data_IF_935726934896
#
_entry.id   IF_935726934896
#
_cell.length_a   1.000
_cell.length_b   1.000
_cell.length_c   1.000
_cell.angle_alpha   90.00
_cell.angle_beta   90.00
_cell.angle_gamma   90.00
#
_symmetry.space_group_name_H-M   'P 1'
#
loop_
_entity.id
_entity.type
_entity.pdbx_description
1 polymer ?
#
# COMPACT_ATOMS: atom_id res chain seq x y z
N UNK A 1 66.82 33.36 -21.17
CA UNK A 1 65.40 34.18 -20.42
C UNK A 1 64.34 32.78 -20.55
N UNK A 2 64.20 33.04 -18.95
CA UNK A 2 63.21 32.03 -18.45
C UNK A 2 61.75 31.68 -18.96
N UNK A 3 61.41 30.74 -19.07
CA UNK A 3 59.52 30.12 -19.16
C UNK A 3 59.34 29.38 -18.01
N UNK A 4 59.03 29.54 -17.04
CA UNK A 4 58.29 28.12 -15.99
C UNK A 4 57.44 28.54 -16.62
N UNK A 5 56.97 26.97 -16.98
CA UNK A 5 55.79 26.24 -16.63
C UNK A 5 55.20 26.10 -15.75
N UNK A 6 54.05 26.78 -15.17
CA UNK A 6 53.49 26.03 -14.13
C UNK A 6 52.72 25.14 -14.30
N UNK A 7 52.72 24.19 -13.88
CA UNK A 7 52.06 22.56 -14.06
C UNK A 7 51.41 22.85 -13.22
N UNK A 8 49.83 23.22 -13.33
CA UNK A 8 48.35 23.07 -12.41
C UNK A 8 48.21 21.55 -12.38
N UNK A 9 48.81 20.56 -11.30
CA UNK A 9 48.10 19.68 -10.96
C UNK A 9 46.89 20.02 -10.07
N UNK A 10 45.50 19.52 -11.22
CA UNK A 10 44.78 19.78 -10.75
C UNK A 10 43.81 18.23 -10.10
N UNK A 11 44.13 18.31 -8.75
CA UNK A 11 43.69 17.35 -7.61
C UNK A 11 41.83 17.18 -8.06
N UNK A 12 41.58 16.50 -9.06
CA UNK A 12 40.02 15.71 -8.67
C UNK A 12 40.07 15.33 -8.00
N UNK A 13 39.82 15.70 -6.28
CA UNK A 13 39.54 14.94 -5.18
C UNK A 13 37.79 14.06 -5.36
N UNK A 14 37.85 13.03 -6.33
CA UNK A 14 36.80 11.77 -6.28
C UNK A 14 36.36 11.75 -4.46
N UNK A 15 35.09 12.51 -4.17
CA UNK A 15 34.56 12.33 -3.52
C UNK A 15 33.05 11.09 -3.39
N UNK A 16 33.74 10.04 -3.52
CA UNK A 16 33.04 8.97 -3.23
C UNK A 16 32.62 8.57 -1.93
N UNK A 17 31.21 9.28 -1.75
CA UNK A 17 29.96 9.38 -0.43
C UNK A 17 30.05 7.81 -0.53
N UNK A 18 29.93 7.56 0.61
CA UNK A 18 30.33 6.53 1.35
C UNK A 18 28.40 5.62 0.61
N UNK A 19 28.51 4.86 -0.41
CA UNK A 19 27.20 4.38 -0.37
C UNK A 19 26.40 3.08 0.48
N UNK A 20 26.07 3.76 1.54
CA UNK A 20 25.88 2.91 2.11
C UNK A 20 24.44 2.03 1.76
N UNK A 21 25.13 0.82 1.27
CA UNK A 21 24.00 -0.36 0.95
C UNK A 21 23.96 -1.51 2.50
N UNK A 22 22.89 -1.71 2.35
CA UNK A 22 22.42 -2.15 3.55
C UNK A 22 22.46 -3.86 3.16
N UNK A 23 22.69 -4.73 3.88
CA UNK A 23 23.45 -6.00 4.26
C UNK A 23 22.54 -6.70 4.13
N UNK A 24 21.71 -8.53 4.18
CA UNK A 24 21.31 -9.20 4.08
C UNK A 24 21.93 -10.38 4.07
N UNK A 25 22.23 -11.23 5.33
CA UNK A 25 22.56 -12.49 5.40
C UNK A 25 21.55 -13.76 5.38
N UNK A 26 21.79 -14.29 4.63
CA UNK A 26 20.84 -15.62 4.38
C UNK A 26 21.26 -16.52 5.20
N UNK A 27 20.51 -17.48 5.58
CA UNK A 27 20.89 -18.99 6.25
C UNK A 27 21.16 -19.62 5.83
N UNK A 28 21.29 -19.97 4.31
CA UNK A 28 22.39 -21.00 3.02
C UNK A 28 23.90 -19.59 3.54
N UNK A 29 24.14 -19.08 3.87
CA UNK A 29 25.39 -18.33 3.69
C UNK A 29 25.82 -17.17 3.00
N UNK A 30 24.06 -17.23 1.79
CA UNK A 30 24.53 -15.74 0.98
C UNK A 30 24.74 -14.17 1.99
N UNK A 31 25.55 -13.94 0.88
CA UNK A 31 25.01 -12.26 1.52
C UNK A 31 25.07 -10.81 0.52
N UNK A 32 23.48 -10.49 0.91
CA UNK A 32 23.10 -9.87 -0.63
C UNK A 32 23.54 -8.17 0.16
N UNK A 33 23.88 -7.50 -0.93
CA UNK A 33 24.07 -6.32 -0.67
C UNK A 33 23.08 -5.59 -1.33
N UNK A 34 22.26 -4.32 -0.56
CA UNK A 34 21.50 -2.72 -1.49
C UNK A 34 20.85 -2.42 -0.44
N UNK A 35 19.44 -1.83 -0.93
CA UNK A 35 18.61 -1.23 -0.33
C UNK A 35 17.29 -1.72 0.17
N UNK A 36 17.25 -1.84 2.00
CA UNK A 36 16.37 -2.67 1.66
C UNK A 36 15.10 -1.66 2.13
N UNK A 37 13.74 -1.61 1.10
CA UNK A 37 12.41 -0.77 0.70
C UNK A 37 11.56 -1.12 1.75
N UNK A 38 11.04 -2.14 2.18
CA UNK A 38 10.20 -2.86 2.85
C UNK A 38 10.45 -4.26 3.33
N UNK A 39 9.46 -4.63 4.35
CA UNK A 39 9.77 -5.91 4.83
C UNK A 39 8.06 -5.93 5.29
N UNK A 40 6.95 -6.71 4.57
CA UNK A 40 5.78 -6.68 4.82
C UNK A 40 5.62 -8.04 4.67
N UNK A 41 4.09 -9.06 4.71
CA UNK A 41 3.70 -10.03 4.47
C UNK A 41 5.10 -11.20 3.83
N UNK A 42 5.98 -11.07 5.05
CA UNK A 42 6.53 -12.41 5.44
C UNK A 42 7.81 -12.53 3.72
N UNK A 43 7.73 -11.06 3.19
CA UNK A 43 8.62 -11.06 1.83
C UNK A 43 9.49 -9.28 2.61
N UNK A 44 11.02 -9.63 2.45
CA UNK A 44 11.73 -8.75 2.44
C UNK A 44 12.34 -8.15 1.29
N UNK A 45 12.07 -6.71 0.79
CA UNK A 45 12.25 -6.22 -0.53
C UNK A 45 13.71 -5.48 -0.79
N UNK A 46 14.36 -6.09 -1.21
CA UNK A 46 15.84 -5.28 -1.28
C UNK A 46 16.05 -5.29 -2.82
N UNK A 47 16.25 -4.04 -2.77
CA UNK A 47 16.69 -3.03 -4.26
C UNK A 47 18.05 -3.09 -4.48
N UNK A 48 18.38 -4.09 -5.64
CA UNK A 48 20.11 -4.27 -5.78
C UNK A 48 20.57 -3.24 -7.28
N UNK A 49 21.66 -2.88 -7.52
CA UNK A 49 22.15 -2.31 -8.06
C UNK A 49 22.43 -3.13 -9.43
N UNK A 50 22.29 -4.08 -9.70
CA UNK A 50 22.40 -5.17 -10.60
C UNK A 50 21.01 -5.59 -10.80
N UNK A 51 20.06 -6.26 -9.80
CA UNK A 51 19.07 -7.50 -10.60
C UNK A 51 17.72 -6.18 -10.26
N UNK A 52 17.51 -4.93 -9.84
CA UNK A 52 16.42 -4.01 -9.25
C UNK A 52 16.16 -4.52 -7.95
N UNK A 53 14.69 -4.48 -8.02
CA UNK A 53 14.17 -4.86 -6.74
C UNK A 53 13.97 -6.27 -6.79
N UNK A 54 14.13 -6.93 -5.58
CA UNK A 54 14.28 -8.86 -5.52
C UNK A 54 13.53 -8.96 -3.76
N UNK A 55 12.89 -9.86 -3.66
CA UNK A 55 11.85 -10.01 -2.85
C UNK A 55 12.89 -11.29 -2.59
N UNK A 56 12.99 -11.43 -0.78
CA UNK A 56 13.48 -12.25 -0.45
C UNK A 56 12.27 -12.95 0.68
N UNK A 57 12.92 -14.19 0.42
CA UNK A 57 11.56 -15.05 1.78
C UNK A 57 12.34 -14.69 3.31
N UNK A 58 11.28 -14.11 4.27
CA UNK A 58 11.79 -13.24 5.68
C UNK A 58 11.89 -14.68 5.77
N UNK A 59 12.02 -16.27 5.89
CA UNK A 59 12.06 -16.99 7.06
C UNK A 59 13.58 -17.25 6.57
N UNK A 60 14.24 -17.33 5.47
CA UNK A 60 15.07 -17.49 4.80
C UNK A 60 16.29 -16.51 5.56
N UNK A 61 16.15 -15.27 5.92
CA UNK A 61 17.04 -14.32 6.35
C UNK A 61 17.71 -14.56 7.47
N UNK A 62 18.73 -14.51 8.23
CA UNK A 62 19.56 -14.84 9.38
C UNK A 62 19.57 -13.58 9.90
N UNK A 63 19.99 -12.57 9.60
CA UNK A 63 20.00 -11.54 10.04
C UNK A 63 20.46 -10.37 9.08
N UNK A 64 20.36 -8.73 9.39
CA UNK A 64 20.18 -7.83 8.52
C UNK A 64 21.05 -6.54 9.46
N UNK A 65 21.30 -5.62 8.02
CA UNK A 65 22.28 -4.41 8.83
C UNK A 65 21.82 -3.58 7.49
N UNK A 66 21.37 -2.04 8.07
CA UNK A 66 21.52 -0.98 8.23
C UNK A 66 21.33 0.38 8.84
N UNK A 67 22.26 1.47 7.45
CA UNK A 67 22.40 2.73 8.55
C UNK A 67 21.33 3.31 8.46
N UNK A 68 20.23 3.15 7.51
CA UNK A 68 19.08 3.88 7.18
C UNK A 68 17.73 4.08 8.53
N UNK A 69 17.21 5.14 8.95
CA UNK A 69 16.45 5.11 9.59
C UNK A 69 15.11 4.21 9.10
N UNK A 70 14.77 3.02 10.25
CA UNK A 70 13.66 2.27 9.91
C UNK A 70 12.53 2.47 11.00
N UNK A 71 11.34 2.03 10.54
CA UNK A 71 10.02 1.83 11.59
C UNK A 71 9.96 0.12 11.53
N UNK A 72 10.03 0.15 13.08
CA UNK A 72 10.39 -1.84 13.10
C UNK A 72 9.23 -2.32 13.72
N UNK A 73 7.88 -2.44 13.40
CA UNK A 73 6.69 -3.26 14.09
C UNK A 73 6.95 -4.72 14.23
N UNK A 74 6.71 -4.89 15.74
CA UNK A 74 6.42 -6.05 15.93
C UNK A 74 5.05 -6.35 16.49
N UNK A 75 3.97 -5.65 16.27
CA UNK A 75 2.87 -5.89 16.45
C UNK A 75 2.34 -4.83 14.97
N UNK A 76 0.78 -5.01 14.67
CA UNK A 76 -0.18 -4.47 13.98
C UNK A 76 0.16 -3.11 13.95
N UNK A 77 -0.10 -2.45 15.34
CA UNK A 77 -0.24 -1.43 15.39
C UNK A 77 0.72 -0.20 15.84
N UNK A 78 1.72 -0.37 16.82
CA UNK A 78 3.01 0.35 17.39
C UNK A 78 4.41 -0.40 16.48
N UNK A 79 4.81 1.15 15.91
CA UNK A 79 6.50 0.81 15.38
C UNK A 79 7.09 1.67 16.11
N UNK A 80 8.53 0.97 16.39
CA UNK A 80 9.41 1.34 16.95
C UNK A 80 10.48 2.19 15.76
N UNK A 81 10.74 2.99 16.08
CA UNK A 81 11.74 3.48 15.16
C UNK A 81 13.47 3.79 15.50
N UNK A 82 13.94 3.13 14.63
CA UNK A 82 15.60 2.48 15.11
C UNK A 82 16.03 3.64 13.81
N UNK A 83 16.98 4.13 14.61
CA UNK A 83 18.10 5.55 13.46
C UNK A 83 19.14 3.95 12.48
N UNK A 84 19.15 2.99 13.12
CA UNK A 84 19.59 2.11 12.17
C UNK A 84 19.46 0.50 12.69
N UNK A 85 19.59 -0.51 11.96
CA UNK A 85 19.48 -1.62 12.39
C UNK A 85 20.99 -2.56 12.09
N UNK A 86 21.10 -3.45 13.20
CA UNK A 86 22.78 -3.99 13.17
C UNK A 86 22.30 -5.56 13.46
N UNK A 87 23.37 -5.76 12.62
CA UNK A 87 23.47 -7.88 12.67
C UNK A 87 23.92 -7.83 13.94
N UNK A 88 22.97 -9.21 14.55
CA UNK A 88 23.50 -9.68 15.84
C UNK A 88 23.06 -11.36 15.45
N UNK A 89 23.14 -11.99 16.14
CA UNK A 89 23.10 -13.63 15.98
C UNK A 89 21.67 -14.03 15.20
N UNK A 90 22.07 -15.46 14.64
CA UNK A 90 21.46 -15.83 13.61
C UNK A 90 19.71 -15.90 14.10
N UNK A 91 19.49 -15.17 13.83
CA UNK A 91 17.60 -15.17 13.68
C UNK A 91 17.36 -13.70 15.05
N UNK A 92 18.46 -13.21 14.86
CA UNK A 92 17.84 -11.60 15.76
C UNK A 92 18.79 -10.32 14.81
N UNK A 93 18.06 -9.02 15.12
CA UNK A 93 18.58 -7.98 14.77
C UNK A 93 18.85 -6.97 15.77
N UNK A 94 19.27 -5.82 15.92
CA UNK A 94 19.72 -4.95 17.06
C UNK A 94 19.26 -3.58 16.35
N UNK A 95 18.14 -3.17 16.92
CA UNK A 95 17.77 -1.85 16.74
C UNK A 95 18.56 -1.04 17.65
N UNK A 96 19.13 0.39 17.08
CA UNK A 96 20.22 1.05 17.31
C UNK A 96 18.88 2.66 17.32
N UNK A 97 18.69 3.05 18.45
CA UNK A 97 17.70 4.28 18.71
C UNK A 97 18.43 5.45 18.98
N UNK A 98 19.68 5.51 19.97
CA UNK A 98 20.56 6.86 20.29
C UNK A 98 20.29 6.49 21.27
N UNK A 99 19.75 5.78 22.03
CA UNK A 99 19.22 5.07 23.63
C UNK A 99 20.41 3.70 23.75
N UNK A 100 19.63 2.57 24.44
CA UNK A 100 20.14 1.54 24.57
C UNK A 100 19.53 0.42 23.62
N UNK A 101 20.76 -0.24 23.37
CA UNK A 101 20.10 -1.01 21.51
C UNK A 101 19.31 -1.85 22.44
N UNK A 102 18.69 -2.38 21.86
CA UNK A 102 17.40 -3.45 21.64
C UNK A 102 17.70 -4.49 20.42
N UNK A 103 18.10 -5.44 21.37
CA UNK A 103 17.95 -6.94 19.89
C UNK A 103 16.67 -7.40 19.85
N UNK A 104 16.36 -7.60 19.49
CA UNK A 104 14.85 -8.04 18.67
C UNK A 104 14.67 -9.65 18.07
N UNK A 105 14.02 -10.44 17.93
CA UNK A 105 14.26 -11.44 17.10
C UNK A 105 13.40 -11.23 15.98
N UNK A 106 14.54 -11.66 14.75
CA UNK A 106 13.43 -11.66 13.50
C UNK A 106 11.95 -12.00 13.37
N UNK A 107 11.56 -13.14 13.93
CA UNK A 107 10.70 -13.92 14.28
C UNK A 107 9.80 -13.51 14.65
N UNK A 108 9.65 -11.66 15.67
CA UNK A 108 8.88 -11.27 16.19
C UNK A 108 8.55 -10.12 15.18
N UNK A 109 9.18 -9.64 14.58
CA UNK A 109 9.08 -8.68 13.32
C UNK A 109 7.89 -8.76 12.58
N UNK A 110 6.81 -8.24 12.72
CA UNK A 110 5.88 -7.95 11.35
C UNK A 110 6.04 -7.26 10.05
N UNK A 111 6.90 -5.88 10.36
CA UNK A 111 7.04 -5.31 8.94
C UNK A 111 8.45 -4.29 9.28
N UNK A 112 8.80 -3.76 8.49
CA UNK A 112 10.02 -3.17 8.65
C UNK A 112 9.73 -2.13 7.61
N UNK A 113 9.46 -0.98 7.54
CA UNK A 113 9.28 0.26 6.47
C UNK A 113 10.33 1.23 7.27
N UNK A 114 10.24 2.56 5.84
CA UNK A 114 11.06 3.71 6.13
C UNK A 114 10.10 4.82 6.38
N UNK A 115 10.14 5.41 8.10
CA UNK A 115 9.15 5.74 8.75
C UNK A 115 8.91 7.31 7.65
N UNK A 116 7.16 7.72 7.14
CA UNK A 116 6.93 8.78 6.11
C UNK A 116 7.11 10.06 6.97
N UNK A 117 7.02 11.21 6.60
CA UNK A 117 7.32 12.38 7.18
C UNK A 117 5.62 12.75 7.95
N UNK A 118 4.27 12.51 7.40
CA UNK A 118 3.33 12.64 8.36
C UNK A 118 2.82 11.58 9.19
N UNK A 119 2.52 10.33 8.66
CA UNK A 119 2.15 9.25 9.32
C UNK A 119 2.98 8.82 9.39
N UNK A 120 3.71 7.61 9.87
CA UNK A 120 4.83 6.83 9.95
C UNK A 120 5.02 5.61 9.47
N UNK A 121 3.90 4.67 9.37
CA UNK A 121 3.22 3.68 9.43
C UNK A 121 2.30 3.49 7.80
N UNK A 122 2.05 4.82 7.55
CA UNK A 122 1.14 4.81 5.92
C UNK A 122 1.66 3.98 5.24
N UNK A 123 0.67 2.88 4.49
CA UNK A 123 0.71 2.20 4.05
C UNK A 123 -0.74 2.58 2.76
N UNK A 124 -0.45 2.89 1.67
CA UNK A 124 -1.24 3.12 0.30
C UNK A 124 -1.10 2.22 -0.37
N UNK A 125 -2.17 1.29 -1.37
CA UNK A 125 -2.38 0.69 -2.38
C UNK A 125 -4.04 1.18 -3.08
N UNK A 126 -3.39 1.36 -4.27
CA UNK A 126 -5.04 0.97 -5.15
C UNK A 126 -4.64 1.16 -7.01
N UNK A 127 -5.45 0.78 -7.48
CA UNK A 127 -5.59 0.50 -8.81
C UNK A 127 -6.55 1.62 -9.45
N UNK A 128 -6.74 1.84 -10.90
CA UNK A 128 -7.67 2.87 -11.43
C UNK A 128 -7.61 1.81 -13.22
N UNK A 129 -8.69 1.78 -13.47
CA UNK A 129 -9.12 0.63 -14.28
C UNK A 129 -9.90 1.66 -15.59
N UNK A 130 -9.68 1.08 -16.67
CA UNK A 130 -10.31 2.23 -18.02
C UNK A 130 -10.15 1.08 -18.91
N UNK A 131 -11.68 0.74 -19.57
CA UNK A 131 -11.74 0.37 -20.10
C UNK A 131 -13.18 1.18 -21.29
N UNK A 132 -12.19 1.19 -22.95
CA UNK A 132 -12.91 1.52 -23.77
C UNK A 132 -12.99 0.53 -24.78
N UNK A 133 -14.77 0.52 -24.94
CA UNK A 133 -14.93 -0.84 -26.31
C UNK A 133 -15.59 0.58 -27.37
N UNK A 134 -14.74 0.05 -28.62
CA UNK A 134 -16.01 0.80 -30.08
C UNK A 134 -16.54 -0.11 -30.65
N UNK A 135 -17.54 -0.48 -30.85
CA UNK A 135 -18.14 -2.16 -31.86
C UNK A 135 -18.37 -0.78 -33.25
N UNK A 136 -18.38 -1.05 -34.71
CA UNK A 136 -18.43 -0.76 -35.34
C UNK A 136 -19.36 -2.01 -36.23
N UNK A 137 -20.70 -2.24 -36.15
CA UNK A 137 -21.51 -3.14 -36.74
C UNK A 137 -22.67 -3.19 -37.32
N UNK A 138 -23.93 -3.62 -37.47
CA UNK A 138 -25.23 -3.84 -37.49
C UNK A 138 -25.80 -2.34 -36.75
N UNK A 139 -24.87 -2.73 -35.05
CA UNK A 139 -25.32 -1.66 -34.16
C UNK A 139 -24.37 -1.35 -33.87
N UNK A 140 -24.05 0.13 -33.75
CA UNK A 140 -22.75 0.92 -33.76
C UNK A 140 -22.99 0.97 -32.09
N UNK A 141 -22.02 0.36 -31.21
CA UNK A 141 -21.92 1.02 -29.49
C UNK A 141 -20.48 1.38 -29.21
N UNK A 142 -20.79 2.13 -28.19
CA UNK A 142 -19.31 3.14 -27.77
C UNK A 142 -19.83 2.57 -26.16
N UNK A 143 -19.15 2.33 -25.73
CA UNK A 143 -18.52 1.68 -23.99
C UNK A 143 -17.62 2.05 -23.15
N UNK A 144 -17.66 3.05 -22.32
CA UNK A 144 -16.83 3.44 -21.22
C UNK A 144 -17.25 3.16 -19.82
N UNK A 145 -16.32 2.45 -19.63
CA UNK A 145 -15.96 2.00 -17.61
C UNK A 145 -14.54 2.19 -17.49
N UNK A 146 -15.08 3.41 -16.46
CA UNK A 146 -13.50 3.72 -15.64
C UNK A 146 -13.81 3.37 -14.23
N UNK A 147 -13.27 2.64 -13.49
CA UNK A 147 -12.73 2.18 -12.28
C UNK A 147 -11.71 2.48 -11.27
N UNK A 148 -11.72 2.98 -9.70
CA UNK A 148 -10.98 3.34 -9.10
C UNK A 148 -11.12 2.60 -7.92
N UNK A 149 -9.84 1.58 -7.08
CA UNK A 149 -9.96 1.23 -6.01
C UNK A 149 -8.85 1.67 -5.34
N UNK A 150 -9.01 1.75 -3.89
CA UNK A 150 -7.60 2.53 -3.08
C UNK A 150 -7.86 1.95 -1.39
N UNK A 151 -6.67 1.94 -0.99
CA UNK A 151 -6.85 1.28 0.10
C UNK A 151 -5.70 2.29 1.24
N UNK A 152 -5.63 2.58 2.08
CA UNK A 152 -4.94 3.30 2.96
C UNK A 152 -4.66 2.95 4.66
N UNK A 153 -3.76 2.37 4.58
CA UNK A 153 -3.72 1.57 6.22
C UNK A 153 -2.41 2.73 7.14
N UNK A 154 -2.98 2.97 8.29
CA UNK A 154 -2.40 2.98 8.95
C UNK A 154 -2.15 2.95 10.44
N UNK A 155 -1.45 2.24 11.46
CA UNK A 155 -1.70 1.82 12.55
C UNK A 155 -3.15 0.98 12.90
N UNK A 156 -4.16 1.47 13.83
CA UNK A 156 -5.21 0.44 13.85
C UNK A 156 -6.62 0.66 12.62
N UNK A 157 -6.05 1.88 12.10
CA UNK A 157 -7.22 2.72 10.85
C UNK A 157 -6.88 2.11 9.21
N UNK A 158 -8.12 1.83 8.59
CA UNK A 158 -8.03 1.05 7.12
C UNK A 158 -9.01 1.78 6.27
N UNK A 159 -8.69 2.63 5.70
CA UNK A 159 -9.50 3.51 4.63
C UNK A 159 -9.65 2.98 3.28
N UNK A 160 -10.69 2.35 2.87
CA UNK A 160 -11.00 1.65 1.48
C UNK A 160 -12.42 2.69 0.63
N UNK A 161 -11.48 3.48 -0.36
CA UNK A 161 -12.53 4.59 -1.00
C UNK A 161 -12.40 3.40 -2.88
N UNK A 162 -13.89 4.16 -3.31
CA UNK A 162 -13.85 2.95 -4.54
C UNK A 162 -15.06 4.18 -5.39
N UNK A 163 -14.77 3.75 -6.42
CA UNK A 163 -15.65 4.55 -7.69
C UNK A 163 -15.55 4.01 -9.23
N UNK A 164 -16.88 4.27 -9.34
CA UNK A 164 -17.19 3.08 -11.07
C UNK A 164 -17.95 4.36 -11.73
N UNK A 165 -17.74 4.50 -13.05
CA UNK A 165 -18.58 5.20 -13.74
C UNK A 165 -18.49 4.35 -15.25
N UNK A 166 -19.98 4.34 -15.27
CA UNK A 166 -20.29 2.98 -16.53
C UNK A 166 -21.30 4.09 -17.71
N UNK A 167 -20.69 3.74 -19.11
CA UNK A 167 -21.83 4.60 -19.81
C UNK A 167 -21.67 4.05 -21.08
N UNK A 168 -22.40 3.78 -21.21
CA UNK A 168 -23.34 2.71 -22.54
C UNK A 168 -24.18 3.73 -23.88
N UNK A 169 -23.63 3.57 -25.39
CA UNK A 169 -24.17 4.41 -26.06
C UNK A 169 -24.55 3.48 -27.44
N UNK A 170 -25.82 3.09 -27.85
CA UNK A 170 -25.76 2.52 -28.83
C UNK A 170 -26.78 2.84 -29.73
N UNK A 171 -26.47 2.88 -31.03
CA UNK A 171 -27.22 3.48 -32.48
C UNK A 171 -27.61 5.03 -31.81
N UNK A 172 -26.83 5.78 -31.63
CA UNK A 172 -26.73 7.27 -30.37
C UNK A 172 -27.72 7.58 -29.55
N UNK A 173 -28.42 6.55 -28.71
CA UNK A 173 -28.98 6.55 -27.74
C UNK A 173 -28.11 6.06 -26.79
N UNK A 174 -28.19 6.47 -25.37
CA UNK A 174 -27.69 6.21 -24.23
C UNK A 174 -28.33 5.17 -23.62
N UNK A 175 -27.41 3.86 -23.50
CA UNK A 175 -28.47 2.68 -22.85
C UNK A 175 -27.84 2.62 -21.19
N UNK A 176 -26.99 2.98 -21.00
CA UNK A 176 -26.82 3.02 -19.29
C UNK A 176 -25.59 4.73 -19.28
N UNK A 177 -25.64 5.14 -18.29
CA UNK A 177 -25.19 6.04 -17.67
C UNK A 177 -25.37 6.36 -16.08
N UNK A 178 -24.24 5.41 -15.69
CA UNK A 178 -24.14 5.57 -13.85
C UNK A 178 -23.07 6.08 -13.12
N UNK A 179 -23.10 5.81 -12.06
CA UNK A 179 -21.72 6.29 -11.24
C UNK A 179 -22.29 5.97 -9.92
N UNK A 180 -20.81 5.33 -8.94
CA UNK A 180 -21.73 5.18 -8.03
C UNK A 180 -19.82 5.76 -7.31
N UNK A 181 -19.93 5.66 -5.61
CA UNK A 181 -18.78 5.53 -5.11
C UNK A 181 -19.04 5.09 -3.88
N UNK A 182 -18.46 4.51 -3.31
CA UNK A 182 -18.09 4.10 -1.50
C UNK A 182 -16.90 4.67 -1.09
N UNK A 183 -16.87 4.82 0.36
CA UNK A 183 -16.11 4.91 1.33
C UNK A 183 -16.67 3.90 2.24
N UNK A 184 -15.48 3.04 3.03
CA UNK A 184 -15.40 2.25 4.12
C UNK A 184 -14.19 2.69 5.24
N UNK A 185 -14.28 2.92 6.02
CA UNK A 185 -13.36 2.90 7.62
C UNK A 185 -13.61 1.73 8.07
N UNK A 186 -12.39 0.75 8.74
CA UNK A 186 -11.88 0.22 9.61
C UNK A 186 -11.14 0.82 10.51
N UNK A 187 -11.73 0.45 11.74
CA UNK A 187 -10.79 0.40 13.16
C UNK A 187 -10.72 -1.34 13.89
N UNK A 188 -9.49 -1.63 13.71
CA UNK A 188 -8.87 -2.81 14.05
C UNK A 188 -8.86 -2.84 15.71
N UNK A 189 -9.79 -3.49 16.50
CA UNK A 189 -10.24 -3.78 17.47
C UNK A 189 -8.84 -4.73 18.41
N UNK A 190 -8.80 -6.00 17.34
CA UNK A 190 -7.23 -6.69 17.41
C UNK A 190 -6.93 -6.92 16.17
N UNK A 191 -5.54 -7.90 16.07
CA UNK A 191 -4.80 -8.06 14.74
C UNK A 191 -6.19 -8.59 13.61
N UNK A 192 -7.11 -8.77 14.10
CA UNK A 192 -7.99 -9.42 13.26
C UNK A 192 -9.22 -9.12 12.99
N UNK A 193 -9.79 -8.50 14.11
CA UNK A 193 -11.46 -8.32 14.37
C UNK A 193 -11.21 -6.63 14.46
N UNK A 194 -12.49 -6.44 13.47
CA UNK A 194 -12.36 -4.74 12.96
C UNK A 194 -13.89 -4.19 13.24
N UNK A 195 -13.92 -3.05 13.46
CA UNK A 195 -15.50 -2.64 12.97
C UNK A 195 -15.30 -1.62 11.70
N UNK A 196 -16.64 -1.86 11.26
CA UNK A 196 -16.07 -1.07 9.79
C UNK A 196 -17.95 -0.20 9.97
N UNK A 197 -17.44 0.89 9.25
CA UNK A 197 -18.13 1.79 8.97
C UNK A 197 -18.48 2.02 7.45
N UNK A 198 -19.36 2.24 6.49
CA UNK A 198 -19.23 2.10 5.26
C UNK A 198 -20.23 3.45 4.79
N UNK A 199 -19.95 4.07 3.70
CA UNK A 199 -21.09 5.04 2.59
C UNK A 199 -21.09 4.67 1.52
N UNK A 200 -21.92 4.48 0.82
CA UNK A 200 -22.05 4.08 -0.65
C UNK A 200 -23.05 5.08 -1.20
N UNK A 201 -22.48 5.44 -2.54
CA UNK A 201 -23.62 6.37 -2.96
C UNK A 201 -23.87 5.88 -4.60
N UNK A 202 -24.60 6.00 -5.26
CA UNK A 202 -25.34 5.53 -6.57
C UNK A 202 -26.04 6.08 -7.52
N UNK A 203 -25.87 6.86 -8.15
CA UNK A 203 -27.28 7.27 -9.35
C UNK A 203 -26.86 6.53 -10.73
N UNK A 204 -28.29 6.43 -11.14
CA UNK A 204 -28.31 6.23 -12.53
C UNK A 204 -29.89 6.93 -13.29
N UNK A 205 -29.45 7.06 -14.28
CA UNK A 205 -29.91 8.03 -14.88
C UNK A 205 -31.10 7.58 -16.30
N UNK A 206 -30.68 6.31 -15.87
CA UNK A 206 -31.49 5.45 -17.01
C UNK A 206 -32.80 5.08 -16.66
N UNK A 207 -32.33 4.11 -15.31
CA UNK A 207 -33.19 3.43 -14.44
C UNK A 207 -33.95 4.59 -13.67
N UNK A 208 -34.22 5.77 -13.49
CA UNK A 208 -35.11 6.85 -12.66
C UNK A 208 -34.36 6.73 -11.36
N UNK A 209 -33.39 6.24 -10.90
CA UNK A 209 -32.80 6.32 -9.80
C UNK A 209 -32.12 7.81 -9.80
N UNK A 210 -32.74 8.84 -9.56
CA UNK A 210 -32.03 9.93 -9.03
C UNK A 210 -30.92 9.92 -7.97
N UNK A 211 -30.91 8.73 -7.10
CA UNK A 211 -30.10 8.99 -5.72
C UNK A 211 -30.33 7.87 -4.86
N UNK A 212 -29.62 7.20 -4.73
CA UNK A 212 -29.39 6.09 -3.69
C UNK A 212 -28.31 6.23 -2.71
N UNK A 213 -28.38 6.08 -1.61
CA UNK A 213 -27.18 6.28 -0.18
C UNK A 213 -27.48 5.50 0.51
N UNK A 214 -26.20 4.76 1.00
CA UNK A 214 -26.48 3.26 1.55
C UNK A 214 -25.42 3.88 2.54
N UNK A 215 -25.80 3.53 4.29
CA UNK A 215 -25.19 3.99 5.16
C UNK A 215 -25.15 2.52 6.13
N UNK A 216 -24.09 1.91 6.28
CA UNK A 216 -23.59 0.47 7.35
C UNK A 216 -22.77 0.51 8.00
N UNK A 217 -22.95 0.04 8.85
CA UNK A 217 -21.50 -0.65 9.77
C UNK A 217 -22.28 -1.82 10.64
N UNK A 218 -20.54 -2.27 11.24
CA UNK A 218 -20.58 -3.68 11.86
C UNK A 218 -19.22 -4.53 12.13
N UNK A 219 -19.39 -5.36 12.50
CA UNK A 219 -17.78 -6.06 12.87
C UNK A 219 -17.40 -7.05 11.42
N UNK A 220 -16.16 -7.08 11.06
CA UNK A 220 -15.57 -7.96 10.56
C UNK A 220 -14.32 -8.66 11.09
N UNK A 221 -13.88 -9.83 10.42
CA UNK A 221 -12.69 -10.39 10.07
C UNK A 221 -12.24 -10.49 9.52
N UNK A 222 -10.66 -9.95 9.48
CA UNK A 222 -9.40 -10.46 8.76
C UNK A 222 -8.69 -11.36 8.49
N UNK A 223 -9.21 -12.56 8.03
CA UNK A 223 -8.22 -13.81 7.82
C UNK A 223 -6.42 -13.83 7.45
N UNK A 224 -6.41 -12.85 6.56
CA UNK A 224 -5.45 -12.62 6.13
C UNK A 224 -5.16 -11.46 5.36
N UNK A 225 -3.78 -10.65 5.29
CA UNK A 225 -3.38 -9.49 4.41
C UNK A 225 -2.22 -9.69 4.29
N UNK A 226 -1.42 -10.25 3.23
CA UNK A 226 -0.01 -10.25 2.81
C UNK A 226 0.10 -10.18 1.41
N UNK A 227 1.30 -10.13 0.35
CA UNK A 227 1.66 -9.80 -0.64
C UNK A 227 1.10 -11.06 -1.89
N UNK A 228 0.37 -12.02 -1.46
CA UNK A 228 -0.23 -12.86 -2.25
C UNK A 228 -1.91 -12.60 -2.18
N UNK A 229 -2.47 -11.84 -1.28
CA UNK A 229 -3.45 -11.22 -1.64
C UNK A 229 -4.31 -10.86 0.08
N UNK A 230 -5.19 -10.54 0.17
CA UNK A 230 -6.07 -10.08 1.26
C UNK A 230 -7.62 -11.28 1.47
N UNK A 231 -7.89 -11.58 2.66
CA UNK A 231 -9.45 -12.18 2.87
C UNK A 231 -9.94 -11.42 4.14
N UNK A 232 -11.11 -11.07 4.22
CA UNK A 232 -12.04 -10.42 5.37
C UNK A 232 -13.43 -10.86 5.00
N UNK A 233 -14.07 -11.35 5.71
CA UNK A 233 -15.57 -11.31 6.13
C UNK A 233 -16.12 -9.88 7.18
N UNK A 234 -17.08 -9.22 6.03
CA UNK A 234 -18.05 -8.51 7.50
C UNK A 234 -19.46 -8.44 7.20
N UNK A 235 -20.05 -8.33 8.52
CA UNK A 235 -21.50 -8.31 8.36
C UNK A 235 -21.92 -6.77 8.69
N UNK A 236 -23.15 -6.45 7.92
CA UNK A 236 -23.25 -4.78 8.35
C UNK A 236 -24.63 -4.91 8.26
N UNK A 237 -25.07 -3.84 9.48
CA UNK A 237 -26.88 -3.77 9.28
C UNK A 237 -26.17 -2.14 8.28
N UNK A 238 -27.40 -2.25 7.12
CA UNK A 238 -27.49 -1.38 6.19
C UNK A 238 -28.83 -0.22 6.47
N UNK A 239 -28.64 0.54 6.28
CA UNK A 239 -29.70 1.50 5.78
C UNK A 239 -29.49 1.75 4.17
N UNK A 240 -30.51 2.06 3.69
CA UNK A 240 -30.62 2.57 2.15
C UNK A 240 -31.69 3.77 1.88
N UNK A 241 -31.41 4.94 1.51
CA UNK A 241 -32.46 5.66 1.33
C UNK A 241 -32.81 5.92 -0.20
N UNK A 242 -33.55 6.13 -0.75
CA UNK A 242 -33.57 6.15 -2.63
C UNK A 242 -34.49 7.49 -2.53
N UNK A 243 -34.11 8.07 -4.11
CA UNK A 243 -34.72 8.90 -4.27
C UNK A 243 -34.91 8.57 -6.31
N UNK A 244 -36.26 9.31 -6.10
CA UNK A 244 -35.92 8.87 -7.86
C UNK A 244 -36.58 10.03 -8.46
N UNK A 245 -36.36 10.07 -9.85
CA UNK A 245 -36.54 11.24 -10.61
C UNK A 245 -37.66 11.61 -10.76
N UNK A 246 -38.99 11.18 -10.54
CA UNK A 246 -39.97 11.44 -10.16
C UNK A 246 -40.54 12.46 -8.32
N UNK A 247 -39.21 12.52 -8.27
CA UNK A 247 -39.43 12.85 -6.29
C UNK A 247 -40.17 11.95 -5.75
N UNK A 248 -40.29 10.72 -6.04
CA UNK A 248 -40.75 9.37 -4.69
C UNK A 248 -39.58 9.60 -4.00
N UNK A 249 -39.55 9.06 -2.46
CA UNK A 249 -38.71 8.46 -1.78
C UNK A 249 -39.05 7.25 -1.23
N UNK A 250 -38.23 6.43 -1.09
CA UNK A 250 -38.04 5.04 -0.26
C UNK A 250 -37.12 4.90 0.42
N UNK A 251 -37.18 3.86 2.21
CA UNK A 251 -35.95 3.86 2.93
C UNK A 251 -36.06 2.21 3.32
N UNK A 252 -35.51 1.56 3.45
CA UNK A 252 -34.43 0.35 3.93
C UNK A 252 -34.05 0.17 4.85
#
# INVERSE_FOLDING_TARGET
MNSRSLLCLLAVSLCASPVFADTVWMKNGDRLSGKIKVFDGGKLLLETPYGGSIALDWKEVQTLESDQEMLVKQDAYSGERAKSLKAAEPGKVTLANGEAPKTVELASIEQIMKPKPLVEDFVWKGNVDVALDYKRAENDTDDYDVGFKTSARHGRWRHNAGGEYNRETKDDVTTTDNWSAEYALDRFLTEKWFWQGRVEYKRDRIEDLARQRTVGTGPGYQFWDDELGAFSLGSLINRTDFEYQDGAKDNF
#
